data_IF_214506028525
#
_entry.id   IF_214506028525
#
_cell.length_a   1.000
_cell.length_b   1.000
_cell.length_c   1.000
_cell.angle_alpha   90.00
_cell.angle_beta   90.00
_cell.angle_gamma   90.00
#
_symmetry.space_group_name_H-M   'P 1'
#
loop_
_entity.id
_entity.type
_entity.pdbx_description
1 polymer ?
#
# COMPACT_ATOMS: atom_id res chain seq x y z
N UNK A 1 -15.53 18.50 30.45
CA UNK A 1 -15.06 16.99 29.45
C UNK A 1 -16.22 17.25 28.39
N UNK A 2 -17.48 17.68 28.53
CA UNK A 2 -18.47 17.37 27.33
C UNK A 2 -17.79 17.92 25.97
N UNK A 3 -17.63 19.39 26.25
CA UNK A 3 -16.96 19.93 24.94
C UNK A 3 -15.70 19.44 24.03
N UNK A 4 -14.58 19.13 24.87
CA UNK A 4 -13.35 18.37 24.50
C UNK A 4 -13.99 17.01 23.79
N UNK A 5 -15.08 16.24 24.23
CA UNK A 5 -15.28 15.27 23.13
C UNK A 5 -16.19 15.28 22.38
N UNK A 6 -16.91 16.31 22.15
CA UNK A 6 -17.90 17.01 20.82
C UNK A 6 -16.73 17.65 20.13
N UNK A 7 -15.78 18.28 19.91
CA UNK A 7 -14.58 19.20 19.35
C UNK A 7 -14.23 18.04 18.69
N UNK A 8 -13.86 16.56 19.47
CA UNK A 8 -13.14 15.55 19.19
C UNK A 8 -13.98 14.43 18.35
N UNK A 9 -14.82 14.30 19.00
CA UNK A 9 -15.91 13.34 18.00
C UNK A 9 -16.00 14.38 16.33
N UNK A 10 -16.03 16.04 16.48
CA UNK A 10 -16.21 16.43 15.19
C UNK A 10 -14.75 16.57 14.32
N UNK A 11 -13.89 16.13 14.86
CA UNK A 11 -12.64 16.17 14.11
C UNK A 11 -12.20 14.80 13.50
N UNK A 12 -12.77 13.89 14.48
CA UNK A 12 -12.60 12.68 14.28
C UNK A 12 -13.43 11.92 12.83
N UNK A 13 -14.98 12.90 12.64
CA UNK A 13 -15.59 12.89 11.67
C UNK A 13 -15.47 13.18 10.02
N UNK A 14 -14.29 13.97 10.49
CA UNK A 14 -13.37 14.80 9.07
C UNK A 14 -13.33 13.25 8.42
N UNK A 15 -14.36 13.01 7.20
CA UNK A 15 -13.79 11.57 6.45
C UNK A 15 -11.87 11.48 5.97
N UNK A 16 -11.81 12.64 5.39
CA UNK A 16 -10.06 12.66 4.71
C UNK A 16 -9.32 12.36 6.17
N UNK A 17 -9.34 12.31 7.58
CA UNK A 17 -8.19 12.05 8.86
C UNK A 17 -8.47 10.70 9.08
N UNK A 18 -9.74 10.01 8.98
CA UNK A 18 -10.56 8.36 8.98
C UNK A 18 -9.90 7.62 8.29
N UNK A 19 -9.99 8.16 6.91
CA UNK A 19 -9.20 7.22 5.52
C UNK A 19 -7.83 7.61 5.76
N UNK A 20 -7.07 8.56 5.82
CA UNK A 20 -5.46 8.89 6.45
C UNK A 20 -5.13 7.81 7.58
N UNK A 21 -5.66 7.96 8.38
CA UNK A 21 -5.49 7.29 9.27
C UNK A 21 -5.32 5.62 9.37
N UNK A 22 -6.45 5.33 8.58
CA UNK A 22 -6.75 3.48 8.03
C UNK A 22 -5.60 3.10 7.27
N UNK A 23 -5.49 3.99 6.36
CA UNK A 23 -4.19 3.93 5.15
C UNK A 23 -2.81 3.55 5.79
N UNK A 24 -2.69 4.82 7.07
CA UNK A 24 -1.39 4.54 8.41
C UNK A 24 -1.58 2.92 8.31
N UNK A 25 -2.78 2.91 9.50
CA UNK A 25 -2.93 1.81 9.98
C UNK A 25 -2.65 0.71 9.55
N UNK A 26 -2.70 0.12 7.91
CA UNK A 26 -3.07 -0.33 6.91
C UNK A 26 -1.62 -0.91 6.51
N UNK A 27 -1.10 0.00 6.33
CA UNK A 27 0.51 0.14 5.36
C UNK A 27 1.75 -0.40 6.82
N UNK A 28 0.84 0.10 7.90
CA UNK A 28 2.18 -0.37 8.66
C UNK A 28 2.14 -2.15 9.00
N UNK A 29 1.05 -2.37 9.33
CA UNK A 29 0.51 -3.49 9.38
C UNK A 29 0.98 -4.60 8.09
N UNK A 30 0.81 -4.32 6.79
CA UNK A 30 1.60 -4.74 5.68
C UNK A 30 3.16 -4.79 5.62
N UNK A 31 3.14 -3.50 5.87
CA UNK A 31 4.80 -3.75 6.15
C UNK A 31 5.28 -5.11 6.95
N UNK A 32 5.38 -4.92 7.69
CA UNK A 32 5.26 -6.06 9.49
C UNK A 32 4.92 -7.28 8.41
N UNK A 33 3.99 -7.70 8.14
CA UNK A 33 3.96 -9.02 7.14
C UNK A 33 5.39 -8.96 5.90
N UNK A 34 5.46 -8.03 5.02
CA UNK A 34 6.44 -8.03 4.55
C UNK A 34 7.79 -8.62 4.81
N UNK A 35 8.12 -7.88 5.78
CA UNK A 35 9.18 -7.48 6.41
C UNK A 35 9.30 -9.01 7.46
N UNK A 36 8.50 -9.92 7.79
CA UNK A 36 8.64 -10.81 8.23
C UNK A 36 8.58 -12.16 7.08
N UNK A 37 7.72 -11.97 6.03
CA UNK A 37 8.21 -12.85 5.12
C UNK A 37 9.52 -13.02 4.63
N UNK A 38 9.89 -11.60 4.56
CA UNK A 38 11.62 -11.59 3.88
C UNK A 38 12.75 -11.86 5.05
N UNK A 39 12.70 -11.69 6.17
CA UNK A 39 13.48 -11.83 7.06
C UNK A 39 13.43 -13.37 7.08
N UNK A 40 12.51 -14.10 7.41
CA UNK A 40 12.05 -15.28 8.02
C UNK A 40 12.17 -16.82 6.93
N UNK A 41 12.07 -16.00 6.08
CA UNK A 41 11.88 -17.06 5.08
C UNK A 41 12.63 -16.71 3.89
N UNK A 42 12.71 -15.74 3.15
CA UNK A 42 13.53 -15.20 2.29
C UNK A 42 14.93 -15.00 2.49
N UNK A 43 15.40 -14.53 3.13
CA UNK A 43 16.82 -13.94 3.66
C UNK A 43 17.55 -15.51 4.10
N UNK A 44 17.23 -16.72 4.79
CA UNK A 44 17.46 -18.18 5.21
C UNK A 44 17.48 -18.91 3.83
N UNK A 45 16.41 -18.63 3.12
CA UNK A 45 16.40 -19.65 1.33
C UNK A 45 17.64 -18.73 0.84
N UNK A 46 17.90 -17.58 0.92
CA UNK A 46 19.17 -16.83 -0.10
C UNK A 46 20.58 -17.07 0.42
N UNK A 47 20.44 -16.93 1.73
CA UNK A 47 21.46 -17.66 2.48
C UNK A 47 22.29 -19.44 2.61
N UNK A 48 21.10 -20.30 2.06
CA UNK A 48 21.14 -21.49 1.81
C UNK A 48 21.44 -21.85 0.42
N UNK A 49 21.11 -20.76 -0.45
CA UNK A 49 21.21 -21.30 -1.89
C UNK A 49 23.07 -20.18 -2.44
N UNK A 50 23.74 -18.95 -1.53
CA UNK A 50 24.60 -18.66 -1.33
C UNK A 50 25.49 -19.42 -0.62
N UNK A 51 25.22 -19.83 0.13
CA UNK A 51 26.16 -21.15 1.04
C UNK A 51 26.10 -22.26 0.45
N UNK A 52 25.22 -22.97 -0.65
CA UNK A 52 25.68 -23.73 -1.71
C UNK A 52 26.08 -23.51 -2.74
N UNK A 53 26.24 -22.34 -3.21
CA UNK A 53 26.99 -22.06 -4.58
C UNK A 53 28.40 -21.58 -3.94
N UNK A 54 28.50 -20.88 -3.40
CA UNK A 54 29.64 -20.27 -2.79
C UNK A 54 30.22 -21.02 -1.53
N UNK A 55 30.06 -22.23 -1.16
CA UNK A 55 31.05 -23.22 0.19
C UNK A 55 30.61 -21.90 1.42
N UNK A 56 30.11 -21.09 1.35
CA UNK A 56 30.35 -20.00 2.64
C UNK A 56 29.07 -19.36 3.05
N UNK A 57 28.71 -19.35 4.35
CA UNK A 57 27.50 -18.47 4.51
C UNK A 57 28.10 -16.55 4.54
N UNK A 58 26.92 -16.47 4.42
CA UNK A 58 27.21 -14.63 4.13
C UNK A 58 27.70 -14.31 5.61
N UNK A 59 27.27 -14.80 6.36
CA UNK A 59 27.78 -14.49 8.27
C UNK A 59 29.35 -14.99 7.81
N UNK A 60 29.92 -15.77 6.98
CA UNK A 60 31.29 -16.21 6.99
C UNK A 60 32.30 -15.07 5.93
N UNK A 61 31.72 -14.68 5.05
CA UNK A 61 32.21 -13.80 4.16
C UNK A 61 32.42 -12.23 4.95
N UNK A 62 31.25 -11.87 5.91
CA UNK A 62 31.11 -10.97 5.87
C UNK A 62 32.01 -10.52 7.12
N UNK A 63 32.02 -11.13 8.21
CA UNK A 63 33.20 -11.93 9.62
C UNK A 63 34.44 -11.44 9.15
N UNK A 64 35.15 -11.54 7.64
CA UNK A 64 36.10 -11.49 7.31
C UNK A 64 36.52 -9.88 6.66
N UNK A 65 35.25 -9.32 7.13
CA UNK A 65 35.29 -7.69 6.44
C UNK A 65 35.12 -6.82 7.45
N UNK A 66 35.36 -7.19 9.22
CA UNK A 66 35.78 -6.64 9.99
C UNK A 66 36.98 -5.36 9.90
N UNK A 67 37.32 -4.19 10.11
CA UNK A 67 38.64 -3.60 9.85
C UNK A 67 38.05 -2.91 10.98
N UNK A 68 38.64 -2.91 12.01
CA UNK A 68 38.42 -1.97 13.99
C UNK A 68 38.69 -2.37 14.63
N UNK A 69 39.57 -1.71 15.68
CA UNK A 69 39.38 -1.97 17.24
C UNK A 69 38.46 -2.89 17.40
N UNK A 70 39.07 -3.74 18.82
CA UNK A 70 37.84 -5.05 18.99
C UNK A 70 36.81 -4.22 19.70
N UNK A 71 36.65 -3.23 20.03
CA UNK A 71 35.38 -2.57 20.64
C UNK A 71 34.60 -1.48 19.69
N UNK A 72 34.50 -1.57 18.78
CA UNK A 72 33.85 -0.88 17.32
C UNK A 72 34.39 -1.37 16.00
N UNK A 73 34.51 -2.92 15.54
CA UNK A 73 34.54 -3.09 14.27
C UNK A 73 33.66 -2.40 13.05
N UNK A 74 33.95 -2.08 12.09
CA UNK A 74 33.41 -1.56 11.01
C UNK A 74 32.73 -2.98 10.17
N UNK A 75 31.52 -3.10 10.27
CA UNK A 75 30.98 -4.22 9.62
C UNK A 75 30.72 -3.93 8.48
N UNK A 76 31.63 -3.46 6.98
CA UNK A 76 31.26 -3.75 5.93
C UNK A 76 30.13 -4.62 5.28
N UNK A 77 30.39 -6.01 5.90
CA UNK A 77 29.69 -7.73 5.47
C UNK A 77 28.23 -6.80 5.84
N UNK A 78 28.27 -6.74 7.01
CA UNK A 78 26.91 -6.44 8.06
C UNK A 78 25.44 -5.52 7.05
N UNK A 79 26.79 -4.04 6.46
CA UNK A 79 26.32 -3.18 5.99
C UNK A 79 25.43 -3.80 4.07
N UNK A 80 26.49 -4.62 3.45
CA UNK A 80 26.68 -5.05 2.37
C UNK A 80 25.03 -5.91 2.12
N UNK A 81 24.92 -6.85 3.38
CA UNK A 81 24.28 -8.01 3.43
C UNK A 81 22.34 -7.14 3.66
N UNK A 82 22.51 -5.71 4.16
CA UNK A 82 21.74 -5.04 4.88
C UNK A 82 21.19 -4.46 3.16
N UNK A 83 21.86 -4.20 2.54
CA UNK A 83 21.59 -3.66 1.08
C UNK A 83 21.14 -4.14 0.14
N UNK A 84 22.01 -5.64 0.08
CA UNK A 84 21.39 -7.17 -0.69
C UNK A 84 19.72 -7.84 0.14
N UNK A 85 19.85 -7.44 1.52
CA UNK A 85 18.01 -7.61 1.87
C UNK A 85 17.03 -6.36 1.37
N UNK A 86 17.61 -5.04 1.31
CA UNK A 86 16.36 -4.14 1.06
C UNK A 86 16.17 -3.83 -0.46
N UNK A 87 17.27 -4.74 -1.24
CA UNK A 87 16.83 -4.73 -3.16
C UNK A 87 15.89 -6.12 -3.47
N UNK A 88 15.82 -6.69 -2.55
CA UNK A 88 15.48 -8.12 -2.35
C UNK A 88 14.00 -7.77 -1.79
N UNK A 89 13.94 -7.33 -1.12
CA UNK A 89 12.47 -6.79 0.04
C UNK A 89 11.36 -5.78 -1.44
N UNK A 90 12.28 -4.85 -1.92
CA UNK A 90 12.14 -4.11 -2.53
C UNK A 90 11.46 -4.98 -4.25
N UNK A 91 11.90 -5.48 -4.54
CA UNK A 91 11.66 -6.59 -5.32
C UNK A 91 10.19 -7.28 -4.84
N UNK A 92 10.41 -8.29 -4.79
CA UNK A 92 9.15 -8.66 -3.83
C UNK A 92 7.80 -7.62 -3.36
N UNK A 93 8.08 -6.80 -2.97
CA UNK A 93 6.98 -5.60 -3.04
C UNK A 93 6.33 -5.36 -4.33
N UNK A 94 7.70 -4.90 -5.29
CA UNK A 94 7.14 -4.87 -6.66
C UNK A 94 6.17 -6.07 -7.31
N UNK A 95 7.00 -7.01 -7.11
CA UNK A 95 6.41 -8.43 -7.56
C UNK A 95 4.83 -8.30 -7.13
N UNK A 96 4.50 -8.17 -6.04
CA UNK A 96 3.23 -8.33 -5.26
C UNK A 96 2.48 -6.96 -6.12
N UNK A 97 2.85 -6.07 -5.62
CA UNK A 97 1.95 -4.35 -6.30
C UNK A 97 2.12 -5.14 -7.75
N UNK A 98 2.66 -5.72 -8.57
CA UNK A 98 2.62 -5.85 -10.17
C UNK A 98 1.59 -7.12 -10.23
N UNK A 99 1.46 -8.40 -9.18
CA UNK A 99 0.32 -9.08 -9.14
C UNK A 99 -0.57 -8.55 -9.22
N UNK A 100 -0.87 -7.61 -8.18
CA UNK A 100 -1.81 -7.02 -7.66
C UNK A 100 -3.04 -6.21 -8.38
N UNK A 101 -1.69 -5.45 -9.80
CA UNK A 101 -2.24 -4.31 -10.73
C UNK A 101 -2.54 -5.50 -12.06
N UNK A 102 -1.91 -6.50 -11.94
CA UNK A 102 -2.18 -7.55 -13.04
C UNK A 102 -3.63 -8.07 -12.67
N UNK A 103 -4.04 -8.58 -11.77
CA UNK A 103 -5.33 -9.21 -11.50
C UNK A 103 -6.24 -7.45 -11.53
N UNK A 104 -5.54 -6.55 -10.69
CA UNK A 104 -6.79 -5.25 -11.11
C UNK A 104 -6.79 -4.95 -12.62
N UNK A 105 -6.32 -4.73 -13.35
CA UNK A 105 -5.95 -5.07 -14.50
C UNK A 105 -7.36 -5.56 -15.40
N UNK A 106 -7.34 -6.71 -14.89
CA UNK A 106 -7.97 -8.03 -15.22
C UNK A 106 -9.51 -7.95 -14.82
N UNK A 107 -9.97 -7.19 -13.33
CA UNK A 107 -10.75 -6.92 -13.51
C UNK A 107 -11.26 -5.42 -13.29
N UNK A 108 -10.55 -4.56 -13.95
CA UNK A 108 -10.76 -3.42 -14.33
C UNK A 108 -11.92 -3.23 -15.55
N UNK A 109 -11.98 -4.42 -16.22
CA UNK A 109 -12.83 -4.94 -17.22
C UNK A 109 -14.17 -5.06 -17.06
N UNK A 110 -14.39 -5.06 -15.48
CA UNK A 110 -16.13 -5.55 -14.87
C UNK A 110 -16.37 -4.32 -14.05
N UNK A 111 -15.57 -3.36 -13.04
CA UNK A 111 -15.51 -2.53 -12.12
C UNK A 111 -14.99 -1.08 -11.71
N UNK A 112 -14.73 -0.50 -13.02
CA UNK A 112 -14.52 0.60 -13.02
C UNK A 112 -15.24 1.60 -13.96
N UNK A 113 -16.37 0.96 -14.21
CA UNK A 113 -17.87 2.04 -14.94
C UNK A 113 -18.62 2.20 -13.65
N UNK A 114 -18.52 2.09 -12.46
CA UNK A 114 -19.13 3.28 -11.54
C UNK A 114 -19.26 4.20 -12.62
N UNK A 115 -19.17 4.81 -13.44
CA UNK A 115 -19.83 5.95 -14.01
C UNK A 115 -20.92 6.44 -13.04
N UNK A 116 -20.98 7.62 -13.10
CA UNK A 116 -21.50 7.52 -12.24
C UNK A 116 -23.24 7.84 -12.45
N UNK A 117 -24.30 7.52 -11.71
CA UNK A 117 -25.30 7.06 -12.60
C UNK A 117 -26.17 8.02 -12.13
N UNK A 118 -26.34 9.32 -11.20
CA UNK A 118 -26.65 10.10 -11.07
C UNK A 118 -26.17 11.25 -12.06
N UNK A 119 -26.87 12.67 -12.57
CA UNK A 119 -26.45 13.69 -12.75
C UNK A 119 -27.86 14.59 -12.18
N UNK A 120 -27.18 15.79 -12.19
CA UNK A 120 -27.58 17.12 -11.59
C UNK A 120 -29.27 17.59 -12.43
N UNK A 121 -30.35 17.60 -12.20
CA UNK A 121 -31.17 18.16 -12.77
C UNK A 121 -30.99 19.89 -13.10
N UNK A 122 -31.04 20.56 -14.30
CA UNK A 122 -30.76 21.79 -14.49
C UNK A 122 -31.80 22.75 -14.13
N UNK A 123 -33.22 22.35 -13.95
CA UNK A 123 -33.97 23.15 -13.35
C UNK A 123 -34.50 23.07 -12.06
N UNK A 124 -34.24 21.98 -10.91
CA UNK A 124 -34.44 22.00 -9.76
C UNK A 124 -33.14 21.86 -9.05
N UNK A 125 -31.93 21.48 -9.44
CA UNK A 125 -30.96 20.69 -8.68
C UNK A 125 -30.75 20.01 -7.99
N UNK A 126 -31.95 18.80 -8.34
CA UNK A 126 -31.61 17.44 -7.76
C UNK A 126 -30.37 16.59 -8.57
N UNK A 127 -30.56 15.69 -7.29
CA UNK A 127 -29.85 14.32 -8.11
C UNK A 127 -30.52 13.55 -8.48
N UNK A 128 -30.91 13.59 -9.44
CA UNK A 128 -31.66 12.30 -10.84
C UNK A 128 -30.71 11.10 -11.37
N UNK A 129 -30.83 10.16 -11.56
CA UNK A 129 -30.74 9.11 -12.79
C UNK A 129 -29.95 9.87 -14.13
N UNK A 130 -29.06 9.16 -14.34
CA UNK A 130 -28.48 9.56 -15.61
C UNK A 130 -29.36 9.45 -16.54
N UNK A 131 -30.30 8.75 -17.16
CA UNK A 131 -31.29 8.09 -18.21
C UNK A 131 -32.20 8.92 -17.62
N UNK A 132 -33.13 9.48 -17.02
CA UNK A 132 -34.07 10.32 -16.47
C UNK A 132 -34.25 11.21 -17.63
N UNK A 133 -35.46 11.14 -18.84
CA UNK A 133 -35.77 12.07 -19.55
C UNK A 133 -36.44 12.95 -18.98
N UNK A 134 -36.96 13.14 -18.12
CA UNK A 134 -37.95 14.02 -17.22
C UNK A 134 -37.79 13.31 -15.58
N UNK A 135 -37.74 15.00 -15.49
CA UNK A 135 -37.00 14.97 -13.82
C UNK A 135 -38.36 14.56 -12.14
N UNK A 136 -37.96 13.46 -11.62
CA UNK A 136 -39.06 12.91 -11.13
C UNK A 136 -39.69 13.97 -9.47
N UNK A 137 -38.32 15.22 -9.84
CA UNK A 137 -38.94 16.29 -8.62
C UNK A 137 -39.46 17.44 -8.74
N UNK A 138 -38.85 17.77 -9.74
CA UNK A 138 -40.15 18.85 -10.83
C UNK A 138 -40.73 18.85 -12.11
N UNK A 139 -40.55 17.43 -12.80
CA UNK A 139 -41.12 16.93 -13.62
C UNK A 139 -41.20 17.53 -15.12
N UNK A 140 -40.07 18.66 -14.86
CA UNK A 140 -39.48 18.96 -16.05
C UNK A 140 -38.98 17.83 -17.46
N UNK A 141 -38.81 18.27 -18.71
CA UNK A 141 -37.96 17.48 -19.57
C UNK A 141 -36.70 17.62 -19.56
N UNK A 142 -35.82 16.77 -20.04
CA UNK A 142 -34.54 17.30 -19.53
C UNK A 142 -33.77 16.61 -21.05
N UNK A 143 -34.74 16.33 -21.94
CA UNK A 143 -34.07 16.41 -23.34
C UNK A 143 -34.45 17.61 -24.17
N UNK A 144 -34.86 19.21 -23.62
CA UNK A 144 -34.66 20.02 -24.46
C UNK A 144 -33.47 21.18 -24.11
N UNK A 145 -32.24 20.36 -24.10
CA UNK A 145 -31.20 21.54 -24.41
C UNK A 145 -29.46 20.87 -24.57
#
# INVERSE_FOLDING_TARGET
MKKFFGEFKEFISRGNVLDLAVGVMIGGAFNAIVTALCEKIITPLINLIIGTIAGKSIEEMTSMLKVGPADNPIDFGAFIAAIINFIIMAFIIFLIVKGFNKLASLKKKEEIEEAPTTKVCPFCCSEIDIKATRCPHCTSELDKK
#
